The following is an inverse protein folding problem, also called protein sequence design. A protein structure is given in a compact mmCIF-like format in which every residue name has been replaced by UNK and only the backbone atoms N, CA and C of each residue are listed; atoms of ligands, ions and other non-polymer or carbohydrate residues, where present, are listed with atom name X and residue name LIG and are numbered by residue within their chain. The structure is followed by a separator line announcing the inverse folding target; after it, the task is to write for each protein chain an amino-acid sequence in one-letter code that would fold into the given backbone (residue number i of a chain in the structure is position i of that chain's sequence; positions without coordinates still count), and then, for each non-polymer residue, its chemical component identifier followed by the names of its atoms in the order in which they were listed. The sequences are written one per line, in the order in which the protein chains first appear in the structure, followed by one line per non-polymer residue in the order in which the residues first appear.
data_IF_662036405800
#
_entry.id   IF_662036405800
#
_cell.length_a   1.000
_cell.length_b   1.000
_cell.length_c   1.000
_cell.angle_alpha   90.00
_cell.angle_beta   90.00
_cell.angle_gamma   90.00
#
_symmetry.space_group_name_H-M   'P 1'
#
loop_
_entity.id
_entity.type
_entity.pdbx_description
1 polymer ?
#
# COMPACT_ATOMS: atom_id res chain seq x y z
N UNK A 1 7.80 -13.58 7.06
CA UNK A 1 6.32 -13.43 6.34
C UNK A 1 6.54 -12.69 4.42
N UNK A 2 6.25 -13.22 3.24
CA UNK A 2 7.11 -12.85 2.07
C UNK A 2 6.63 -11.80 1.81
N UNK A 3 6.85 -11.44 0.48
CA UNK A 3 6.79 -9.83 -0.32
C UNK A 3 5.05 -10.17 -0.74
N UNK A 4 4.28 -9.15 -1.31
CA UNK A 4 3.09 -8.46 -1.38
C UNK A 4 2.64 -10.29 -2.38
N UNK A 5 3.37 -10.50 -2.93
CA UNK A 5 3.14 -11.70 -4.19
C UNK A 5 3.14 -13.24 -3.28
N UNK A 6 3.53 -12.93 -2.10
CA UNK A 6 2.62 -13.98 -1.29
C UNK A 6 1.70 -13.88 -0.17
N UNK A 7 1.07 -12.83 -0.54
CA UNK A 7 -0.27 -12.65 0.36
C UNK A 7 -1.11 -13.39 0.04
N UNK A 8 -1.65 -14.08 0.24
CA UNK A 8 -3.39 -15.04 0.27
C UNK A 8 -4.48 -14.32 0.85
N UNK A 9 -5.56 -14.50 0.63
CA UNK A 9 -6.94 -13.93 0.97
C UNK A 9 -7.05 -14.18 3.15
N UNK A 10 -6.22 -15.24 3.45
CA UNK A 10 -5.60 -15.47 4.68
C UNK A 10 -5.44 -13.87 5.42
N UNK A 11 -4.45 -13.18 4.62
CA UNK A 11 -4.03 -12.27 5.09
C UNK A 11 -4.74 -10.70 4.95
N UNK A 12 -5.89 -10.69 3.81
CA UNK A 12 -6.58 -9.37 3.71
C UNK A 12 -6.76 -8.35 5.09
N UNK A 13 -6.83 -9.36 6.71
CA UNK A 13 -7.56 -8.94 7.94
C UNK A 13 -5.96 -7.87 8.19
N UNK A 14 -4.61 -8.95 8.44
CA UNK A 14 -3.78 -8.23 8.15
C UNK A 14 -3.25 -6.62 7.63
N UNK A 15 -3.93 -6.78 6.01
CA UNK A 15 -3.45 -5.80 5.52
C UNK A 15 -4.56 -4.41 5.83
N UNK A 16 -5.82 -4.95 5.99
CA UNK A 16 -6.30 -4.25 6.74
C UNK A 16 -5.79 -3.12 8.04
N UNK A 17 -5.31 -3.88 8.75
CA UNK A 17 -4.28 -3.61 10.34
C UNK A 17 -3.61 -2.45 10.01
N UNK A 18 -3.05 -3.37 9.09
CA UNK A 18 -1.66 -1.94 8.78
C UNK A 18 -2.30 -0.74 7.94
N UNK A 19 -3.45 -0.67 7.33
CA UNK A 19 -3.89 0.49 6.81
C UNK A 19 -4.73 1.22 8.05
N UNK A 20 -5.19 0.75 8.90
CA UNK A 20 -5.92 2.09 10.35
C UNK A 20 -4.54 1.92 10.98
N UNK A 21 -3.96 1.46 11.18
CA UNK A 21 -2.44 1.46 11.86
C UNK A 21 -1.71 3.18 11.08
N UNK A 22 -1.87 2.92 10.02
CA UNK A 22 -1.33 4.34 9.30
C UNK A 22 -1.92 5.38 9.25
N UNK A 23 -3.54 5.10 9.29
CA UNK A 23 -4.49 6.24 8.67
C UNK A 23 -4.33 7.01 10.58
N UNK A 24 -4.53 5.92 11.40
CA UNK A 24 -4.80 6.67 12.94
C UNK A 24 -3.04 7.82 13.31
N UNK A 25 -1.86 7.02 12.48
CA UNK A 25 -0.80 7.53 12.61
C UNK A 25 -0.72 8.97 11.98
N UNK A 26 -1.31 9.12 10.63
CA UNK A 26 -1.57 10.24 9.80
C UNK A 26 -2.44 11.43 10.85
N UNK A 27 -3.52 10.95 11.19
CA UNK A 27 -4.39 11.55 12.36
C UNK A 27 -3.74 11.87 13.51
N UNK A 28 -2.89 11.67 13.96
CA UNK A 28 -1.89 12.01 15.06
C UNK A 28 -1.38 13.37 14.68
N UNK A 29 -0.46 13.13 13.57
CA UNK A 29 0.27 14.15 12.49
C UNK A 29 -0.80 15.30 11.99
N UNK A 30 -2.00 15.67 12.68
CA UNK A 30 -2.48 16.24 11.47
C UNK A 30 -2.85 16.62 10.04
N UNK A 31 -2.25 15.06 9.34
CA UNK A 31 -2.91 14.81 8.26
C UNK A 31 -4.37 14.55 8.04
N UNK A 32 -5.37 14.98 7.68
CA UNK A 32 -6.55 14.44 7.93
C UNK A 32 -7.43 14.49 6.29
N UNK A 33 -6.65 15.16 5.20
CA UNK A 33 -7.16 15.05 3.89
C UNK A 33 -6.23 13.54 3.70
N UNK A 34 -7.44 12.48 3.22
CA UNK A 34 -6.76 10.85 3.16
C UNK A 34 -7.12 11.30 1.66
N UNK A 35 -7.47 11.91 0.44
CA UNK A 35 -7.46 12.26 -0.75
C UNK A 35 -5.55 12.60 -1.11
N UNK A 36 -5.17 13.05 -0.28
CA UNK A 36 -3.49 13.49 -0.96
C UNK A 36 -2.41 12.40 0.43
N UNK A 37 -3.16 11.53 0.54
CA UNK A 37 -2.28 10.48 1.37
C UNK A 37 -2.77 9.00 0.20
N UNK A 38 -1.37 8.33 -0.02
CA UNK A 38 -0.96 7.43 -0.20
C UNK A 38 -0.28 6.27 0.40
N UNK A 39 -1.64 4.83 0.51
CA UNK A 39 -0.74 3.84 1.32
C UNK A 39 -0.86 2.59 0.59
N UNK A 40 0.26 1.96 0.78
CA UNK A 40 0.54 1.16 -0.42
C UNK A 40 2.04 0.37 -0.15
N UNK A 41 2.18 -0.51 -1.30
CA UNK A 41 3.68 -1.67 -1.02
C UNK A 41 4.41 -1.47 -2.04
N UNK A 42 5.30 -2.10 -2.68
CA UNK A 42 6.39 -2.01 -3.48
C UNK A 42 6.02 -3.42 -3.92
N UNK A 43 6.15 -3.44 -4.86
CA UNK A 43 6.33 -4.84 -6.09
C UNK A 43 7.60 -5.17 -6.49
N UNK A 44 7.39 -6.48 -6.61
CA UNK A 44 8.73 -7.00 -6.81
C UNK A 44 9.43 -6.76 -8.19
N UNK A 45 10.48 -6.50 -9.49
CA UNK A 45 11.65 -6.90 -8.22
C UNK A 45 12.61 -6.20 -7.22
N UNK A 46 11.77 -4.86 -7.25
CA UNK A 46 12.38 -3.85 -6.39
C UNK A 46 12.11 -3.67 -5.20
N UNK A 47 12.45 -5.24 -4.29
CA UNK A 47 11.45 -5.10 -2.93
C UNK A 47 12.75 -4.89 -2.22
N UNK A 48 13.24 -3.51 -1.57
CA UNK A 48 14.32 -3.47 -0.89
C UNK A 48 14.51 -4.03 0.27
N UNK A 49 13.23 -4.81 0.93
CA UNK A 49 13.64 -6.08 1.90
C UNK A 49 12.31 -7.25 1.66
N UNK A 50 12.29 -8.41 2.09
CA UNK A 50 11.40 -9.39 2.15
C UNK A 50 10.59 -9.60 2.95
N UNK A 51 10.06 -8.51 3.42
CA UNK A 51 9.06 -8.23 4.49
C UNK A 51 7.83 -7.52 4.11
N UNK A 52 6.69 -7.66 4.37
CA UNK A 52 5.85 -7.06 4.52
C UNK A 52 5.76 -5.47 4.90
N UNK A 53 6.31 -4.18 3.89
CA UNK A 53 6.13 -2.91 4.25
C UNK A 53 4.96 -2.11 3.57
N UNK A 54 4.27 -1.33 4.61
CA UNK A 54 3.06 -0.41 4.05
C UNK A 54 3.77 1.07 4.11
N UNK A 55 4.09 1.44 3.23
CA UNK A 55 4.08 2.96 2.50
C UNK A 55 2.83 3.58 3.17
N UNK A 56 3.08 4.66 3.79
CA UNK A 56 2.35 5.75 4.02
C UNK A 56 2.91 6.97 3.61
N UNK A 57 2.52 7.70 2.54
CA UNK A 57 2.98 8.67 2.28
C UNK A 57 1.93 10.01 2.05
N UNK A 58 2.65 11.33 3.19
CA UNK A 58 1.73 12.74 3.17
C UNK A 58 2.61 13.02 3.49
N UNK A 59 2.08 14.65 2.70
CA UNK A 59 1.13 14.73 1.95
C UNK A 59 1.85 14.74 0.23
N UNK A 60 1.12 13.62 -0.44
CA UNK A 60 1.23 13.07 -1.69
C UNK A 60 1.56 13.98 -2.83
N UNK A 61 0.50 15.62 -2.54
CA UNK A 61 0.96 16.30 -3.52
C UNK A 61 2.50 17.17 -3.30
N UNK A 62 3.02 17.04 -2.51
CA UNK A 62 4.43 17.54 -1.46
C UNK A 62 5.37 16.50 -2.22
N UNK A 63 4.88 15.20 -3.04
CA UNK A 63 5.81 14.24 -3.70
C UNK A 63 6.63 15.12 -4.74
N UNK A 64 8.28 15.35 -5.12
CA UNK A 64 8.72 16.20 -5.81
C UNK A 64 8.23 15.09 -7.23
N UNK A 65 8.72 15.41 -8.21
CA UNK A 65 8.62 15.26 -9.43
C UNK A 65 8.63 13.47 -9.80
N UNK A 66 9.64 12.98 -9.69
CA UNK A 66 10.12 11.55 -9.64
C UNK A 66 9.40 10.62 -8.78
N UNK A 67 9.69 10.87 -7.64
CA UNK A 67 8.70 10.34 -6.75
C UNK A 67 7.42 10.64 -6.99
N UNK A 68 6.60 11.25 -7.26
CA UNK A 68 5.06 10.83 -7.93
C UNK A 68 4.91 9.85 -9.17
N UNK A 69 6.12 9.73 -9.96
CA UNK A 69 6.07 8.84 -10.68
C UNK A 69 6.40 7.18 -10.17
N UNK A 70 7.07 7.34 -9.24
CA UNK A 70 7.43 5.87 -8.79
C UNK A 70 6.43 5.85 -8.16
N UNK A 71 5.84 6.16 -6.75
CA UNK A 71 4.88 5.83 -6.41
C UNK A 71 3.31 6.25 -6.78
N UNK A 72 3.28 6.35 -8.05
CA UNK A 72 2.02 6.49 -9.12
C UNK A 72 1.53 5.22 -8.44
N UNK A 73 -0.11 5.67 -8.69
CA UNK A 73 -1.58 4.80 -8.31
C UNK A 73 -1.03 4.05 -9.94
N UNK A 74 -1.26 2.93 -9.95
CA UNK A 74 -1.68 1.84 -10.82
C UNK A 74 0.21 2.05 -12.05
N UNK A 75 1.07 1.82 -11.13
CA UNK A 75 2.60 1.89 -11.30
C UNK A 75 2.57 0.47 -11.23
N UNK A 76 3.48 -0.59 -12.08
CA UNK A 76 4.19 -1.92 -12.18
C UNK A 76 4.79 -1.66 -10.84
N UNK A 77 5.39 -0.90 -10.17
CA UNK A 77 6.36 -0.84 -9.06
C UNK A 77 5.55 -0.78 -7.63
N UNK A 78 4.15 0.03 -7.88
CA UNK A 78 3.40 0.60 -6.36
C UNK A 78 2.14 -0.33 -6.65
N UNK A 79 2.09 -0.56 -5.37
CA UNK A 79 0.20 -0.98 -5.19
C UNK A 79 -0.24 -0.73 -3.45
N UNK A 80 -1.57 0.10 -4.06
CA UNK A 80 -2.17 0.49 -3.07
C UNK A 80 -2.67 -0.74 -2.44
N UNK A 81 -2.93 -0.19 -0.69
CA UNK A 81 -3.87 -0.98 -0.03
C UNK A 81 -5.08 -1.73 -0.18
N UNK A 82 -5.67 -0.94 -1.23
CA UNK A 82 -7.15 -1.32 -1.34
C UNK A 82 -6.93 -1.96 -2.88
N UNK A 83 -5.99 -1.59 -4.22
CA UNK A 83 -5.98 -2.57 -5.07
C UNK A 83 -5.62 -3.84 -4.74
N UNK A 84 -4.66 -4.07 -3.81
CA UNK A 84 -4.04 -5.25 -2.73
C UNK A 84 -5.48 -6.29 -2.89
N UNK A 85 -5.77 -5.64 -1.32
CA UNK A 85 -7.25 -6.15 -0.87
C UNK A 85 -8.41 -6.60 -2.21
N UNK A 86 -8.75 -5.72 -2.97
CA UNK A 86 -9.61 -6.60 -4.60
C UNK A 86 -8.84 -7.32 -5.20
N UNK A 87 -7.65 -7.44 -5.92
CA UNK A 87 -7.14 -8.44 -6.02
C UNK A 87 -6.78 -9.66 -5.49
N UNK A 88 -6.60 -9.45 -3.92
CA UNK A 88 -6.87 -10.95 -3.36
C UNK A 88 -8.16 -11.36 -3.38
N UNK A 89 -8.82 -10.40 -3.24
CA UNK A 89 -10.45 -11.03 -3.04
C UNK A 89 -10.33 -12.40 -4.43
N UNK A 90 -10.54 -10.92 -6.08
CA UNK A 90 -10.72 -11.62 -7.28
C UNK A 90 -10.01 -12.88 -7.40
N UNK A 91 -9.21 -12.74 -7.04
CA UNK A 91 -7.97 -14.25 -7.17
C UNK A 91 -8.97 -15.55 -6.20
N UNK A 92 -9.75 -15.62 -5.31
CA UNK A 92 -10.09 -16.36 -4.23
C UNK A 92 -11.65 -17.02 -5.31
N UNK A 93 -12.60 -15.35 -5.54
CA UNK A 93 -13.58 -15.54 -6.21
C UNK A 93 -13.39 -16.79 -7.61
N UNK A 94 -12.29 -16.59 -8.46
CA UNK A 94 -11.53 -16.88 -9.45
C UNK A 94 -11.12 -18.84 -9.37
N UNK A 95 -10.88 -19.17 -8.11
CA UNK A 95 -10.42 -20.66 -7.67
C UNK A 95 -11.73 -21.38 -6.92
#
# INVERSE_FOLDING_TARGET
MGNCKTLKTEHIPLVKRMMEVGKAVLQKNNFSDLNDVRMGFHRPPFCSIAHLHLHVLAPASQLGFLSRIYYRINSYWFITAEQLIERLQTENAAS
#
